data_IF_845013440042
#
_entry.id   IF_845013440042
#
_cell.length_a   1.000
_cell.length_b   1.000
_cell.length_c   1.000
_cell.angle_alpha   90.00
_cell.angle_beta   90.00
_cell.angle_gamma   90.00
#
_symmetry.space_group_name_H-M   'P 1'
#
loop_
_entity.id
_entity.type
_entity.pdbx_description
1 polymer ?
#
# COMPACT_ATOMS: atom_id res chain seq x y z
N UNK A 1 8.19 -0.41 -7.27
CA UNK A 1 7.47 -1.03 -8.93
C UNK A 1 6.65 -2.65 -8.70
N UNK A 2 5.29 -2.12 -8.53
CA UNK A 2 4.22 -3.23 -8.68
C UNK A 2 4.31 -4.17 -9.46
N UNK A 3 4.43 -5.19 -9.34
CA UNK A 3 4.40 -6.46 -10.55
C UNK A 3 3.47 -6.16 -11.93
N UNK A 4 1.98 -5.53 -11.60
CA UNK A 4 1.05 -5.08 -12.07
C UNK A 4 0.23 -3.91 -11.76
N UNK A 5 1.43 -2.68 -12.46
CA UNK A 5 0.70 -1.24 -12.31
C UNK A 5 -0.54 -0.92 -12.34
N UNK A 6 -1.07 -1.49 -13.61
CA UNK A 6 -2.24 -1.27 -14.15
C UNK A 6 -3.39 -1.80 -13.01
N UNK A 7 -3.30 -3.07 -13.34
CA UNK A 7 -4.31 -3.68 -11.99
C UNK A 7 -4.38 -3.53 -10.73
N UNK A 8 -3.37 -2.77 -10.21
CA UNK A 8 -2.50 -2.29 -8.52
C UNK A 8 -3.80 -1.08 -8.97
N UNK A 9 -3.71 -0.19 -9.77
CA UNK A 9 -4.53 0.91 -9.74
C UNK A 9 -6.09 1.33 -9.91
N UNK A 10 -6.24 0.08 -10.50
CA UNK A 10 -7.93 -0.16 -10.60
C UNK A 10 -8.65 -0.29 -9.00
N UNK A 11 -7.60 -1.53 -8.46
CA UNK A 11 -8.04 -2.09 -7.34
C UNK A 11 -7.55 -1.21 -6.20
N UNK A 12 -7.27 -0.10 -6.16
CA UNK A 12 -7.02 1.01 -4.93
C UNK A 12 -8.02 1.87 -5.46
N UNK A 13 -8.74 2.37 -6.47
CA UNK A 13 -9.56 3.29 -6.65
C UNK A 13 -11.05 2.32 -6.36
N UNK A 14 -11.09 1.17 -6.44
CA UNK A 14 -12.21 0.32 -5.89
C UNK A 14 -12.26 0.22 -4.63
N UNK A 15 -11.51 0.10 -4.17
CA UNK A 15 -11.26 -0.42 -2.59
C UNK A 15 -11.72 1.32 -1.67
N UNK A 16 -10.89 2.49 -2.21
CA UNK A 16 -11.44 3.90 -1.85
C UNK A 16 -12.96 4.05 -1.92
N UNK A 17 -13.41 3.57 -3.13
CA UNK A 17 -14.95 4.09 -2.88
C UNK A 17 -15.70 2.82 -2.16
N UNK A 18 -14.91 1.98 -1.89
CA UNK A 18 -16.15 0.58 -1.03
C UNK A 18 -15.05 0.20 0.18
N UNK A 19 -14.56 1.24 0.58
CA UNK A 19 -13.43 1.31 2.04
C UNK A 19 -14.55 1.04 3.26
N UNK A 20 -16.21 0.86 3.27
CA UNK A 20 -16.65 0.09 4.04
C UNK A 20 -17.30 -1.26 3.98
N UNK A 21 -17.44 -1.81 2.71
CA UNK A 21 -17.60 -3.01 2.36
C UNK A 21 -16.46 -4.26 2.79
N UNK A 22 -16.17 -5.13 3.65
CA UNK A 22 -15.39 -6.02 3.86
C UNK A 22 -15.63 -6.80 2.92
N UNK A 23 -16.65 -7.19 2.47
CA UNK A 23 -16.55 -8.41 1.11
C UNK A 23 -15.69 -7.83 -0.10
N UNK A 24 -16.78 -6.52 -0.28
CA UNK A 24 -15.49 -6.08 -1.82
C UNK A 24 -14.40 -6.09 -1.54
N UNK A 25 -13.42 -5.90 -0.22
CA UNK A 25 -12.26 -5.50 -0.04
C UNK A 25 -11.35 -6.63 -0.22
N UNK A 26 -11.85 -7.94 0.27
CA UNK A 26 -11.40 -9.23 0.20
C UNK A 26 -11.30 -9.49 -1.48
N UNK A 27 -12.81 -9.20 -2.20
CA UNK A 27 -12.41 -9.68 -3.90
C UNK A 27 -11.49 -8.97 -4.57
N UNK A 28 -11.53 -7.21 -4.16
CA UNK A 28 -10.23 -6.43 -5.00
C UNK A 28 -8.84 -6.74 -4.91
N UNK A 29 -8.76 -7.42 -3.21
CA UNK A 29 -7.23 -7.85 -2.71
C UNK A 29 -6.86 -9.17 -3.65
N UNK A 30 -7.85 -9.79 -4.41
CA UNK A 30 -7.53 -11.05 -4.96
C UNK A 30 -6.30 -11.04 -5.88
N UNK A 31 -5.23 -11.61 -6.25
CA UNK A 31 -4.56 -11.91 -7.64
C UNK A 31 -4.09 -10.22 -7.89
N UNK A 32 -3.98 -9.70 -6.87
CA UNK A 32 -3.27 -8.03 -7.61
C UNK A 32 -1.66 -7.93 -8.09
N UNK A 33 -0.97 -9.44 -7.28
CA UNK A 33 0.96 -9.70 -7.90
C UNK A 33 1.38 -9.40 -6.74
N UNK A 34 2.39 -9.04 -6.86
CA UNK A 34 3.87 -8.67 -5.75
C UNK A 34 3.27 -7.08 -5.88
N UNK A 35 3.00 -6.59 -4.61
CA UNK A 35 3.35 -5.41 -4.29
C UNK A 35 5.15 -4.85 -4.12
N UNK A 36 4.87 -3.35 -4.39
CA UNK A 36 6.33 -2.91 -4.44
C UNK A 36 7.12 -3.25 -2.91
N UNK A 37 8.38 -3.91 -2.65
CA UNK A 37 8.98 -3.65 -1.40
C UNK A 37 8.95 -2.60 -0.81
N UNK A 38 8.18 -2.51 0.22
CA UNK A 38 8.38 -1.22 1.82
C UNK A 38 9.86 -1.55 2.15
N UNK A 39 10.19 -0.54 2.90
CA UNK A 39 11.71 -0.10 3.54
C UNK A 39 11.22 -0.52 5.15
N UNK A 40 11.95 -1.29 5.49
CA UNK A 40 11.75 -1.48 7.34
C UNK A 40 12.17 -0.16 7.74
N UNK A 41 11.84 0.15 9.07
CA UNK A 41 11.57 1.96 9.62
C UNK A 41 13.26 1.72 10.58
N UNK A 42 13.85 0.43 11.25
CA UNK A 42 15.40 0.69 11.13
C UNK A 42 16.21 0.59 10.25
N UNK A 43 15.95 0.03 9.13
CA UNK A 43 17.20 0.42 8.08
C UNK A 43 17.20 1.98 7.63
N UNK A 44 16.16 2.84 7.95
CA UNK A 44 15.74 4.43 7.39
C UNK A 44 17.14 5.26 8.05
N UNK A 45 17.76 6.11 7.23
CA UNK A 45 18.91 7.05 7.61
C UNK A 45 17.29 8.11 8.39
N UNK A 46 18.19 9.10 9.45
CA UNK A 46 17.76 9.94 9.91
C UNK A 46 17.52 10.79 9.18
N UNK A 47 17.87 11.06 8.01
CA UNK A 47 17.06 12.00 7.06
C UNK A 47 15.83 11.95 6.64
N UNK A 48 16.03 10.45 6.50
CA UNK A 48 14.71 9.66 5.57
C UNK A 48 13.53 9.41 6.85
N UNK A 49 13.90 9.63 7.85
CA UNK A 49 12.85 9.52 8.92
C UNK A 49 12.17 10.95 8.98
N UNK A 50 10.77 10.35 8.90
CA UNK A 50 9.53 11.68 9.12
C UNK A 50 9.49 12.15 10.78
N UNK A 51 10.00 11.29 11.01
CA UNK A 51 9.92 11.97 12.97
C UNK A 51 11.02 11.59 13.81
N UNK A 52 11.97 12.77 14.19
CA UNK A 52 13.62 12.74 14.69
C UNK A 52 13.69 12.51 15.96
N UNK A 53 12.57 12.37 16.43
CA UNK A 53 11.92 12.58 17.73
C UNK A 53 11.62 14.25 18.08
N UNK A 54 10.83 14.42 19.18
CA UNK A 54 10.37 15.21 19.48
C UNK A 54 9.17 15.70 19.64
N UNK A 55 8.11 15.36 20.75
CA UNK A 55 7.42 16.12 21.41
C UNK A 55 7.97 17.74 22.36
#
# INVERSE_FOLDING_TARGET
>A
KSENPSRMASAIVEAVNCYDDPKRLAEISRDLGMPMKGIEVSTLTESAKLQVRGW
#
